data_IF_378235544342
#
_entry.id   IF_378235544342
#
_cell.length_a   1.000
_cell.length_b   1.000
_cell.length_c   1.000
_cell.angle_alpha   90.00
_cell.angle_beta   90.00
_cell.angle_gamma   90.00
#
_symmetry.space_group_name_H-M   'P 1'
#
loop_
_entity.id
_entity.type
_entity.pdbx_description
1 polymer ?
#
# COMPACT_ATOMS: atom_id res chain seq x y z
N UNK A 1 4.66 41.43 56.09
CA UNK A 1 5.22 40.97 54.65
C UNK A 1 4.82 39.66 54.38
N UNK A 2 4.02 39.34 53.69
CA UNK A 2 3.24 38.18 53.35
C UNK A 2 4.09 37.99 51.78
N UNK A 3 5.16 37.23 51.59
CA UNK A 3 5.36 36.86 50.01
C UNK A 3 4.62 35.66 49.76
N UNK A 4 3.39 36.24 48.96
CA UNK A 4 2.72 34.84 48.28
C UNK A 4 3.26 34.43 47.38
N UNK A 5 3.73 33.33 47.95
CA UNK A 5 4.61 32.33 46.33
C UNK A 5 3.22 31.89 45.61
N UNK A 6 3.57 32.23 44.66
CA UNK A 6 2.37 31.74 43.42
C UNK A 6 3.09 30.66 43.17
N UNK A 7 3.20 29.31 43.31
CA UNK A 7 3.71 28.27 42.75
C UNK A 7 2.74 27.39 41.66
N UNK A 8 3.28 27.99 40.48
CA UNK A 8 2.63 27.49 39.34
C UNK A 8 2.72 26.35 38.84
N UNK A 9 2.59 25.55 39.07
CA UNK A 9 1.88 24.28 38.97
C UNK A 9 2.31 24.20 37.74
N UNK A 10 3.55 24.16 36.40
CA UNK A 10 3.24 23.34 35.19
C UNK A 10 3.21 21.92 35.32
N UNK A 11 2.13 21.77 34.72
CA UNK A 11 1.64 20.73 34.21
C UNK A 11 2.12 20.36 32.89
N UNK A 12 3.05 19.38 32.48
CA UNK A 12 3.47 19.61 31.28
C UNK A 12 2.07 18.58 30.72
N UNK A 13 1.46 19.13 29.72
CA UNK A 13 0.38 18.08 28.95
C UNK A 13 1.22 17.28 27.77
N UNK A 14 1.15 16.44 28.39
CA UNK A 14 1.47 15.25 27.42
C UNK A 14 0.65 15.42 26.70
N UNK A 15 1.46 15.77 25.30
CA UNK A 15 0.35 15.27 24.25
C UNK A 15 0.84 14.24 23.80
N UNK A 16 0.11 13.15 24.15
CA UNK A 16 -0.26 11.92 23.67
C UNK A 16 -0.52 11.98 22.20
N UNK A 17 0.59 12.32 20.98
CA UNK A 17 0.14 11.85 20.21
C UNK A 17 0.09 10.26 19.92
N UNK A 18 -1.32 9.65 19.99
CA UNK A 18 -1.32 8.10 20.12
C UNK A 18 -1.69 8.36 18.70
N UNK A 19 -0.63 8.10 17.79
CA UNK A 19 -0.82 6.98 16.40
C UNK A 19 -1.02 6.03 17.27
N UNK A 20 -2.37 5.98 17.30
CA UNK A 20 -2.91 4.67 17.16
C UNK A 20 -2.74 4.15 15.82
N UNK A 21 -1.77 3.12 16.36
CA UNK A 21 -1.70 2.31 14.44
C UNK A 21 -2.45 1.32 14.72
N UNK A 22 -3.34 0.90 14.75
CA UNK A 22 -3.87 0.12 13.95
C UNK A 22 -4.55 0.60 12.50
N UNK A 23 -3.28 1.12 12.14
CA UNK A 23 -3.56 1.31 10.84
C UNK A 23 -4.70 -0.28 10.25
N UNK A 24 -5.75 0.20 9.32
CA UNK A 24 -5.68 -0.80 8.54
C UNK A 24 -5.02 -1.70 7.41
N UNK A 25 -4.78 -2.94 7.67
CA UNK A 25 -3.68 -3.62 6.79
C UNK A 25 -4.02 -3.18 5.70
N UNK A 26 -4.45 -2.56 5.23
CA UNK A 26 -4.47 -1.19 3.93
C UNK A 26 -3.16 -0.79 4.37
N UNK A 27 -3.17 0.34 4.75
CA UNK A 27 -1.97 0.96 5.29
C UNK A 27 -0.63 0.26 5.34
N UNK A 28 -0.20 -1.12 5.63
CA UNK A 28 0.56 -1.37 5.27
C UNK A 28 1.45 -1.55 3.96
N UNK A 29 0.69 -1.80 2.78
CA UNK A 29 0.68 -1.57 1.70
C UNK A 29 0.96 0.03 1.02
N UNK A 30 1.92 0.77 0.74
CA UNK A 30 1.81 1.93 0.49
C UNK A 30 2.33 1.88 -1.45
N UNK A 31 1.76 2.77 -2.03
CA UNK A 31 1.86 3.09 -3.09
C UNK A 31 2.11 4.11 -3.39
N UNK A 32 3.44 4.80 -4.48
CA UNK A 32 3.78 6.21 -4.41
C UNK A 32 4.72 5.95 -5.98
N UNK A 33 4.53 7.17 -6.81
CA UNK A 33 5.19 7.29 -7.74
C UNK A 33 6.21 8.48 -8.18
N UNK A 34 7.22 8.17 -8.50
CA UNK A 34 8.43 9.02 -8.79
C UNK A 34 8.25 9.96 -10.21
N UNK A 35 7.60 9.61 -10.76
CA UNK A 35 7.74 10.34 -12.13
C UNK A 35 7.90 9.43 -13.18
N UNK A 36 9.29 7.84 -13.30
CA UNK A 36 9.57 7.32 -13.92
C UNK A 36 9.19 6.16 -13.31
N UNK A 37 8.97 5.86 -11.82
CA UNK A 37 8.65 4.41 -11.11
C UNK A 37 7.42 4.14 -10.42
N UNK A 38 6.79 3.59 -10.49
CA UNK A 38 5.25 2.86 -9.24
C UNK A 38 6.76 2.36 -8.20
N UNK A 39 6.36 2.70 -6.62
CA UNK A 39 7.27 2.15 -5.76
C UNK A 39 6.10 1.92 -4.67
N UNK A 40 6.48 0.32 -4.69
CA UNK A 40 5.60 -0.68 -3.63
C UNK A 40 6.11 -0.96 -2.47
N UNK A 41 6.00 -0.74 -0.99
CA UNK A 41 6.52 -1.33 -0.07
C UNK A 41 5.43 -2.11 0.51
N UNK A 42 5.78 -2.82 0.95
CA UNK A 42 5.06 -3.48 1.75
C UNK A 42 5.30 -4.33 3.72
N UNK A 43 4.52 -3.25 4.37
CA UNK A 43 5.43 -3.12 6.21
C UNK A 43 4.43 -4.09 6.95
N UNK A 44 3.84 -5.10 6.00
CA UNK A 44 2.81 -6.11 7.00
C UNK A 44 4.25 -7.64 6.62
N UNK A 45 3.76 -9.09 7.31
CA UNK A 45 4.18 -9.52 7.70
C UNK A 45 3.88 -10.67 6.22
N UNK A 46 2.98 -10.46 6.01
CA UNK A 46 2.74 -11.53 4.27
C UNK A 46 2.95 -11.17 3.04
N UNK A 47 3.35 -11.85 1.84
CA UNK A 47 3.67 -10.92 1.05
C UNK A 47 2.32 -10.75 0.51
N UNK A 48 2.28 -9.60 -0.12
CA UNK A 48 1.53 -8.55 -0.92
C UNK A 48 1.48 -9.09 -2.43
N UNK A 49 0.34 -9.63 -2.82
CA UNK A 49 0.58 -9.87 -4.47
C UNK A 49 -0.07 -8.58 -5.21
N UNK A 50 0.25 -8.30 -6.07
CA UNK A 50 -0.38 -6.99 -7.31
C UNK A 50 -0.19 -7.15 -8.89
N UNK A 51 -1.47 -6.51 -8.89
CA UNK A 51 -1.28 -5.98 -10.34
C UNK A 51 -1.30 -4.90 -11.20
N UNK A 52 -0.28 -3.93 -11.99
CA UNK A 52 -0.33 -2.64 -12.38
C UNK A 52 -0.89 -2.56 -14.05
N UNK A 53 -1.69 -2.14 -13.99
CA UNK A 53 -2.08 -1.92 -15.27
C UNK A 53 -2.82 -0.15 -15.68
N UNK A 54 -2.17 0.25 -17.07
CA UNK A 54 -2.69 1.72 -17.80
C UNK A 54 -4.32 1.92 -17.47
N UNK A 55 -5.18 2.74 -16.96
CA UNK A 55 -6.34 2.76 -16.55
C UNK A 55 -7.15 2.62 -17.94
N UNK A 56 -6.95 2.93 -18.83
CA UNK A 56 -7.97 2.70 -20.30
C UNK A 56 -7.64 1.04 -20.36
N UNK A 57 -6.59 0.74 -20.61
CA UNK A 57 -6.13 -0.58 -20.81
C UNK A 57 -7.11 -1.64 -19.86
N UNK A 58 -6.97 -1.25 -18.14
CA UNK A 58 -7.69 -1.50 -17.32
C UNK A 58 -9.29 -2.74 -17.60
N UNK A 59 -9.98 -1.33 -18.71
CA UNK A 59 -11.28 -1.35 -18.89
C UNK A 59 -11.10 -2.88 -19.88
N UNK A 60 -10.40 -3.35 -20.74
CA UNK A 60 -10.02 -4.18 -21.42
C UNK A 60 -9.33 -5.70 -21.25
N UNK A 61 -9.16 -5.39 -20.16
CA UNK A 61 -8.05 -6.92 -19.60
C UNK A 61 -9.22 -7.53 -18.47
N UNK A 62 -9.36 -8.91 -18.51
CA UNK A 62 -9.75 -9.55 -17.65
C UNK A 62 -7.96 -10.13 -16.99
N UNK A 63 -7.80 -9.75 -15.62
CA UNK A 63 -6.47 -11.08 -15.00
C UNK A 63 -6.96 -11.67 -14.13
N UNK A 64 -6.47 -12.96 -13.27
CA UNK A 64 -6.95 -13.67 -12.63
C UNK A 64 -5.86 -13.16 -11.61
N UNK A 65 -6.61 -12.96 -9.95
CA UNK A 65 -6.11 -12.90 -9.18
C UNK A 65 -5.03 -14.48 -8.35
N UNK A 66 -3.74 -14.26 -8.87
CA UNK A 66 -3.28 -15.90 -8.37
C UNK A 66 -2.58 -15.14 -6.50
N UNK A 67 -2.71 -16.33 -5.95
CA UNK A 67 -2.09 -16.58 -4.66
C UNK A 67 -1.06 -17.85 -4.80
N UNK A 68 -0.18 -17.86 -5.55
CA UNK A 68 0.37 -18.92 -5.61
C UNK A 68 1.17 -19.06 -6.88
N UNK A 69 2.32 -19.38 -6.58
CA UNK A 69 2.91 -20.16 -8.44
C UNK A 69 4.16 -18.93 -8.56
N UNK A 70 5.06 -19.65 -9.77
CA UNK A 70 6.37 -18.03 -10.10
C UNK A 70 5.66 -17.26 -10.62
N UNK A 71 4.56 -17.15 -11.49
CA UNK A 71 4.25 -16.52 -12.14
C UNK A 71 2.96 -15.00 -11.54
N UNK A 72 2.80 -15.90 -10.18
CA UNK A 72 2.55 -14.68 -9.42
C UNK A 72 3.41 -13.19 -9.11
N UNK A 73 3.67 -11.72 -9.35
CA UNK A 73 4.38 -11.23 -8.68
C UNK A 73 3.85 -10.40 -7.48
N UNK A 74 4.54 -10.52 -6.33
CA UNK A 74 4.43 -10.22 -5.27
C UNK A 74 5.65 -9.29 -4.22
N UNK A 75 5.40 -8.67 -3.41
CA UNK A 75 6.14 -8.20 -2.66
C UNK A 75 6.26 -8.28 -1.35
N UNK A 76 7.78 -9.26 -1.16
CA UNK A 76 7.90 -9.79 -0.04
C UNK A 76 7.36 -8.85 2.04
N UNK A 77 7.33 -9.43 3.01
CA UNK A 77 7.34 -8.90 3.96
C UNK A 77 8.19 -7.96 3.68
N UNK A 78 7.82 -6.28 4.32
CA UNK A 78 9.11 -5.98 4.96
C UNK A 78 10.02 -5.06 3.67
N UNK A 79 9.53 -5.22 2.57
CA UNK A 79 10.25 -4.90 1.07
C UNK A 79 9.58 -4.42 0.23
N UNK A 80 10.63 -3.38 -0.78
CA UNK A 80 10.04 -2.05 -1.10
C UNK A 80 10.56 -2.76 -2.74
N UNK A 81 9.83 -2.68 -3.56
CA UNK A 81 9.96 -2.67 -5.06
C UNK A 81 9.42 -1.43 -5.90
N UNK A 82 10.65 -1.08 -7.13
CA UNK A 82 10.47 -0.19 -7.91
C UNK A 82 10.10 -1.05 -9.67
N UNK A 83 9.50 -0.30 -10.07
CA UNK A 83 8.29 -0.63 -11.27
C UNK A 83 8.51 0.52 -12.09
N UNK A 84 9.23 0.12 -13.13
CA UNK A 84 9.30 1.37 -14.18
C UNK A 84 8.05 1.34 -15.11
N UNK A 85 7.54 2.78 -15.35
CA UNK A 85 6.25 3.06 -15.63
C UNK A 85 6.19 2.09 -17.44
N UNK A 86 7.41 1.73 -18.03
CA UNK A 86 7.41 1.37 -19.05
C UNK A 86 7.03 -0.18 -18.71
N UNK A 87 6.99 -1.18 -17.94
CA UNK A 87 6.85 -2.18 -17.29
C UNK A 87 5.18 -2.37 -17.16
N UNK A 88 4.64 -1.28 -17.01
CA UNK A 88 2.96 -1.00 -16.58
C UNK A 88 2.33 -2.07 -17.69
N UNK A 89 1.17 -2.72 -17.92
CA UNK A 89 0.66 -3.27 -18.64
C UNK A 89 -0.33 -2.30 -19.12
N UNK A 90 0.18 -1.93 -20.98
CA UNK A 90 -0.69 -1.22 -21.27
C UNK A 90 0.37 0.33 -21.57
N UNK A 91 1.10 0.68 -21.03
CA UNK A 91 1.54 2.10 -20.97
C UNK A 91 2.11 2.74 -21.71
N UNK A 92 1.57 3.89 -21.88
CA UNK A 92 2.47 4.75 -23.05
C UNK A 92 2.24 5.88 -22.85
N UNK A 93 3.32 7.03 -23.23
CA UNK A 93 4.18 7.95 -22.91
C UNK A 93 2.81 8.95 -22.13
N UNK A 94 2.13 9.34 -23.35
CA UNK A 94 0.35 10.02 -23.42
C UNK A 94 -0.22 9.36 -22.31
N UNK A 95 -0.23 8.28 -21.60
CA UNK A 95 -1.61 7.92 -20.75
C UNK A 95 -0.58 8.47 -19.23
N UNK A 96 -1.89 8.87 -18.39
CA UNK A 96 -1.12 9.80 -17.26
C UNK A 96 -1.19 9.04 -16.21
N UNK A 97 -2.05 7.76 -15.78
CA UNK A 97 -3.33 6.95 -15.12
C UNK A 97 -2.64 5.84 -15.34
N UNK A 98 -2.59 4.88 -14.05
CA UNK A 98 -2.98 3.63 -13.94
C UNK A 98 -3.48 3.15 -12.52
N UNK A 99 -3.50 1.72 -12.70
CA UNK A 99 -4.23 1.41 -11.54
C UNK A 99 -3.59 0.07 -10.94
N UNK A 100 -3.28 0.24 -9.38
CA UNK A 100 -2.74 -0.91 -8.97
C UNK A 100 -3.79 -1.44 -8.13
N UNK A 101 -4.18 -2.92 -8.27
CA UNK A 101 -4.35 -4.00 -7.92
C UNK A 101 -3.51 -4.43 -7.02
N UNK A 102 -4.22 -5.22 -5.49
CA UNK A 102 -2.94 -5.81 -4.64
C UNK A 102 -4.14 -6.34 -3.83
N UNK A 103 -3.69 -7.45 -3.38
CA UNK A 103 -4.71 -8.43 -2.74
C UNK A 103 -3.29 -9.36 -1.39
N UNK A 104 -3.92 -9.96 -0.67
CA UNK A 104 -3.21 -10.77 -0.04
C UNK A 104 -4.19 -12.42 0.24
N UNK A 105 -2.85 -13.68 0.19
CA UNK A 105 -3.81 -15.16 0.24
C UNK A 105 -3.80 -14.53 1.72
N UNK A 106 -5.45 -15.92 1.77
CA UNK A 106 -5.94 -16.74 2.83
C UNK A 106 -6.02 -17.92 3.11
N UNK A 107 -5.72 -18.91 4.28
CA UNK A 107 -6.27 -20.01 4.09
C UNK A 107 -7.19 -20.24 4.04
N UNK A 108 -8.02 -21.05 3.48
CA UNK A 108 -9.42 -21.42 3.50
C UNK A 108 -9.35 -23.18 3.58
N UNK A 109 -10.16 -23.33 3.92
CA UNK A 109 -10.91 -24.78 4.23
C UNK A 109 -10.69 -25.57 2.70
N UNK A 110 -10.53 -25.17 1.33
CA UNK A 110 -10.43 -25.54 0.34
C UNK A 110 -8.69 -25.01 -0.71
N UNK A 111 -8.09 -24.22 0.31
CA UNK A 111 -6.94 -24.09 0.54
C UNK A 111 -7.03 -22.54 0.19
N UNK A 112 -5.12 -21.67 -0.47
CA UNK A 112 -5.44 -20.20 -0.44
C UNK A 112 -6.37 -19.78 -1.17
N UNK A 113 -6.94 -18.87 -0.95
CA UNK A 113 -7.68 -17.75 -1.67
C UNK A 113 -7.68 -16.17 -1.48
N UNK A 114 -8.07 -15.37 -2.10
CA UNK A 114 -7.49 -14.03 -2.05
C UNK A 114 -8.45 -13.83 -1.01
N UNK A 115 -7.90 -13.01 0.37
CA UNK A 115 -8.54 -12.12 0.75
C UNK A 115 -9.59 -10.87 0.51
N UNK A 116 -9.12 -10.04 0.01
CA UNK A 116 -9.88 -9.00 -0.17
C UNK A 116 -9.40 -8.32 -1.55
N UNK A 117 -9.52 -7.96 -2.66
CA UNK A 117 -9.17 -7.36 -3.57
C UNK A 117 -9.02 -5.70 -3.51
N UNK A 118 -8.24 -5.10 -3.49
CA UNK A 118 -8.20 -3.60 -3.05
C UNK A 118 -7.41 -3.01 -4.49
N UNK A 119 -8.12 -1.71 -4.63
CA UNK A 119 -7.23 -1.21 -5.76
C UNK A 119 -6.93 0.41 -5.64
N UNK A 120 -5.97 0.83 -6.63
CA UNK A 120 -6.17 2.28 -6.32
C UNK A 120 -5.62 3.19 -8.23
N UNK A 121 -5.88 3.90 -8.28
CA UNK A 121 -5.59 5.10 -9.27
C UNK A 121 -4.52 5.99 -8.97
N UNK A 122 -3.23 6.11 -9.66
CA UNK A 122 -2.17 6.70 -9.46
C UNK A 122 -1.78 7.45 -10.53
N UNK A 123 -1.37 8.66 -10.23
CA UNK A 123 -0.81 9.72 -11.63
C UNK A 123 0.55 9.03 -12.04
N UNK A 124 0.52 8.79 -13.03
CA UNK A 124 1.93 8.46 -13.93
C UNK A 124 2.97 9.78 -14.18
#
# INVERSE_FOLDING_TARGET
>A
MHLSRLTYLLVPIAALACSDSTAPAEEEFTIQTTGEEIVLSNAADKPTFYFIVERETAALLDFATCVKGPDCKSVAPGKTIRIPYRQIAGYRPERKEAIVYWWRSVLAATGPRVDKLRNQVVEL
#
